data_IF_888668605887
#
_entry.id   IF_888668605887
#
_cell.length_a   1.000
_cell.length_b   1.000
_cell.length_c   1.000
_cell.angle_alpha   90.00
_cell.angle_beta   90.00
_cell.angle_gamma   90.00
#
_symmetry.space_group_name_H-M   'P 1'
#
loop_
_entity.id
_entity.type
_entity.pdbx_description
1 polymer ?
#
# COMPACT_ATOMS: atom_id res chain seq x y z
N UNK A 1 4.81 10.35 -22.58
CA UNK A 1 3.49 11.28 -22.35
C UNK A 1 4.48 12.57 -21.11
N UNK A 2 4.77 13.37 -21.73
CA UNK A 2 5.45 14.34 -20.72
C UNK A 2 4.50 15.77 -20.29
N UNK A 3 3.25 14.83 -19.10
CA UNK A 3 2.32 15.33 -18.95
C UNK A 3 2.55 16.50 -17.84
N UNK A 4 3.75 16.11 -17.18
CA UNK A 4 4.04 16.72 -15.86
C UNK A 4 5.75 16.37 -15.60
N UNK A 5 6.63 17.25 -15.22
CA UNK A 5 7.79 17.36 -15.24
C UNK A 5 8.07 16.56 -13.64
N UNK A 6 6.79 16.84 -12.30
CA UNK A 6 7.01 16.51 -11.26
C UNK A 6 5.41 15.76 -11.13
N UNK A 7 5.42 14.57 -10.31
CA UNK A 7 3.84 14.19 -9.86
C UNK A 7 4.19 13.79 -8.04
N UNK A 8 2.73 14.24 -7.39
CA UNK A 8 3.43 13.79 -5.76
C UNK A 8 2.23 12.07 -6.27
N UNK A 9 2.72 11.35 -5.77
CA UNK A 9 2.27 9.75 -6.05
C UNK A 9 2.18 8.95 -4.93
N UNK A 10 1.17 8.25 -4.54
CA UNK A 10 1.07 7.61 -3.36
C UNK A 10 -0.22 7.13 -2.81
N UNK A 11 -0.68 6.71 -1.49
CA UNK A 11 -2.06 5.90 -1.17
C UNK A 11 -2.17 6.30 0.03
N UNK A 12 -3.63 6.68 0.47
CA UNK A 12 -3.61 6.83 1.32
C UNK A 12 -5.02 6.13 2.45
N UNK A 13 -4.69 5.75 3.57
CA UNK A 13 -6.07 4.68 3.91
C UNK A 13 -6.11 4.86 5.68
N UNK A 14 -7.53 5.40 5.82
CA UNK A 14 -7.17 6.25 7.44
C UNK A 14 -9.02 5.97 7.77
N UNK A 15 -8.82 5.82 9.70
CA UNK A 15 -9.61 5.10 10.19
C UNK A 15 -10.23 3.79 9.77
N UNK A 16 -10.01 3.33 11.44
CA UNK A 16 -10.52 1.81 11.75
C UNK A 16 -11.98 1.95 11.63
N UNK A 17 -12.57 2.12 11.02
CA UNK A 17 -13.93 2.35 11.55
C UNK A 17 -14.88 1.06 11.35
N UNK A 18 -16.15 1.07 12.27
CA UNK A 18 -17.02 0.02 12.53
C UNK A 18 -17.44 -0.63 11.12
N UNK A 19 -17.84 -0.07 9.86
CA UNK A 19 -18.47 -0.56 9.22
C UNK A 19 -17.36 -1.18 8.16
N UNK A 20 -16.17 -0.70 7.61
CA UNK A 20 -15.16 -1.70 6.98
C UNK A 20 -14.91 -2.78 7.97
N UNK A 21 -14.57 -2.82 9.35
CA UNK A 21 -14.44 -4.25 10.44
C UNK A 21 -15.60 -5.15 9.61
N UNK A 22 -16.83 -4.78 10.17
CA UNK A 22 -18.08 -5.65 9.99
C UNK A 22 -18.09 -6.36 8.69
N UNK A 23 -17.37 -5.57 7.62
CA UNK A 23 -17.69 -5.90 6.17
C UNK A 23 -16.70 -7.06 6.05
N UNK A 24 -15.46 -6.75 5.96
CA UNK A 24 -14.50 -7.51 5.72
C UNK A 24 -14.66 -8.84 7.31
N UNK A 25 -14.65 -8.52 8.72
CA UNK A 25 -14.65 -9.65 9.43
C UNK A 25 -15.70 -10.52 8.36
N UNK A 26 -17.10 -10.59 8.12
CA UNK A 26 -18.65 -11.12 7.23
C UNK A 26 -17.43 -11.95 6.31
N UNK A 27 -16.76 -11.31 5.33
CA UNK A 27 -16.54 -11.76 3.90
C UNK A 27 -15.13 -12.95 4.51
N UNK A 28 -14.91 -12.91 5.78
CA UNK A 28 -13.74 -14.12 6.55
C UNK A 28 -12.13 -13.37 5.62
N UNK A 29 -12.09 -12.44 5.58
CA UNK A 29 -10.85 -11.44 5.06
C UNK A 29 -9.79 -11.25 6.48
N UNK A 30 -10.42 -11.29 7.41
CA UNK A 30 -9.88 -10.59 8.70
C UNK A 30 -9.05 -12.22 9.44
N UNK A 31 -8.04 -11.79 10.05
CA UNK A 31 -7.72 -12.61 11.38
C UNK A 31 -8.57 -12.94 12.42
N UNK A 32 -8.71 -13.95 13.10
CA UNK A 32 -9.94 -14.05 14.21
C UNK A 32 -8.70 -14.50 15.11
N UNK A 33 -7.88 -14.37 15.57
CA UNK A 33 -6.49 -14.76 16.54
C UNK A 33 -6.57 -13.39 17.50
N UNK A 34 -7.66 -12.92 18.24
CA UNK A 34 -7.55 -12.09 18.73
C UNK A 34 -7.37 -12.78 20.03
N UNK A 35 -6.75 -13.62 20.36
CA UNK A 35 -5.89 -14.35 21.84
C UNK A 35 -4.44 -13.58 22.26
N UNK A 36 -4.17 -13.68 20.73
CA UNK A 36 -2.79 -13.28 20.34
C UNK A 36 -2.67 -12.10 19.45
N UNK A 37 -3.21 -10.96 19.32
CA UNK A 37 -3.07 -9.92 18.14
C UNK A 37 -2.02 -9.11 18.10
N UNK A 38 -0.42 -9.63 18.69
CA UNK A 38 0.66 -9.26 18.48
C UNK A 38 0.90 -10.16 17.37
N UNK A 39 0.56 -11.28 17.11
CA UNK A 39 1.09 -12.57 16.33
C UNK A 39 0.48 -12.44 15.06
N UNK A 40 -0.69 -12.08 15.59
CA UNK A 40 -1.93 -12.05 14.06
C UNK A 40 -1.81 -12.22 12.81
N UNK A 41 -0.94 -11.17 12.23
CA UNK A 41 -0.02 -10.62 10.87
C UNK A 41 0.87 -11.56 10.92
N UNK A 42 0.37 -12.69 9.92
CA UNK A 42 2.04 -14.00 10.08
C UNK A 42 1.46 -14.03 8.39
N UNK A 43 1.88 -12.90 7.03
CA UNK A 43 1.86 -13.66 5.78
C UNK A 43 2.77 -14.62 5.44
N UNK A 44 2.08 -15.38 4.69
CA UNK A 44 3.24 -16.61 4.30
C UNK A 44 3.50 -18.29 5.16
N UNK A 45 2.40 -17.63 6.24
CA UNK A 45 2.80 -18.62 7.40
C UNK A 45 1.75 -19.66 7.06
N UNK A 46 1.90 -21.17 7.68
CA UNK A 46 1.42 -22.04 7.49
C UNK A 46 -0.28 -21.89 8.27
N UNK A 47 -0.50 -21.34 9.01
CA UNK A 47 -1.55 -20.97 9.53
C UNK A 47 -1.98 -19.54 9.85
N UNK A 48 -2.06 -19.15 8.84
CA UNK A 48 -2.66 -17.88 8.30
C UNK A 48 -3.73 -17.95 8.58
N UNK A 49 -4.88 -16.68 9.06
CA UNK A 49 -6.19 -17.34 9.27
C UNK A 49 -7.11 -15.95 8.74
N UNK A 50 -6.18 -15.08 7.77
CA UNK A 50 -6.68 -13.75 7.54
C UNK A 50 -5.32 -12.02 7.86
N UNK A 51 -6.27 -11.00 6.79
CA UNK A 51 -5.00 -9.84 7.35
C UNK A 51 -5.07 -8.89 8.42
N UNK A 52 -4.39 -8.75 8.59
CA UNK A 52 -5.00 -7.45 10.28
C UNK A 52 -4.97 -6.26 9.57
N UNK A 53 -6.28 -5.66 10.01
CA UNK A 53 -6.89 -4.18 9.38
C UNK A 53 -6.02 -3.21 10.02
N UNK A 54 -5.47 -2.27 8.75
CA UNK A 54 -4.54 -1.12 9.50
C UNK A 54 -5.06 -0.39 8.45
N UNK A 55 -4.59 1.17 9.02
CA UNK A 55 -4.45 2.35 8.79
C UNK A 55 -3.01 2.77 8.28
N UNK A 56 -2.68 3.68 7.29
CA UNK A 56 -1.59 3.81 6.89
C UNK A 56 -1.32 5.04 5.92
N UNK A 57 -0.54 6.05 5.89
CA UNK A 57 -0.29 7.05 4.66
C UNK A 57 1.07 6.56 3.69
N UNK A 58 1.36 6.79 2.37
CA UNK A 58 2.45 7.18 2.02
C UNK A 58 2.55 7.96 0.64
N UNK A 59 3.74 8.58 0.80
CA UNK A 59 3.24 9.54 -0.80
C UNK A 59 5.20 9.92 -1.46
N UNK A 60 5.21 10.01 -1.92
CA UNK A 60 6.03 9.86 -3.19
C UNK A 60 6.29 10.80 -3.97
N UNK A 61 7.43 12.06 -4.45
CA UNK A 61 7.74 12.91 -5.09
C UNK A 61 8.46 11.95 -6.35
N UNK A 62 7.84 12.20 -7.63
CA UNK A 62 8.71 11.61 -8.99
C UNK A 62 8.35 12.47 -9.94
N UNK A 63 9.79 12.49 -10.72
CA UNK A 63 10.29 13.83 -11.51
C UNK A 63 11.01 13.56 -12.41
N UNK A 64 11.56 14.01 -13.44
CA UNK A 64 12.49 13.28 -14.32
C UNK A 64 13.83 13.58 -13.74
N UNK A 65 14.79 12.42 -14.25
CA UNK A 65 16.05 12.50 -13.91
C UNK A 65 16.63 13.71 -13.77
N UNK A 66 16.71 13.81 -15.33
CA UNK A 66 16.97 15.68 -15.83
C UNK A 66 16.92 17.30 -14.25
N UNK A 67 15.52 16.88 -14.38
CA UNK A 67 15.09 18.30 -13.67
C UNK A 67 15.54 17.84 -12.09
N UNK A 68 15.61 16.65 -11.20
CA UNK A 68 16.04 16.15 -10.30
C UNK A 68 17.29 16.76 -10.04
N UNK A 69 18.23 16.17 -11.44
CA UNK A 69 19.90 16.72 -10.65
C UNK A 69 19.93 17.48 -10.67
N UNK A 70 19.07 18.63 -11.88
CA UNK A 70 19.01 20.22 -12.16
C UNK A 70 19.42 21.20 -10.94
N UNK A 71 18.05 20.07 -10.14
CA UNK A 71 18.07 21.43 -8.50
C UNK A 71 18.64 20.79 -7.46
N UNK A 72 19.69 19.74 -7.85
CA UNK A 72 20.90 18.87 -6.66
C UNK A 72 20.03 18.07 -6.26
N UNK A 73 19.10 17.48 -6.38
CA UNK A 73 18.05 16.73 -5.89
C UNK A 73 18.89 15.04 -5.43
N UNK A 74 18.86 14.40 -4.53
CA UNK A 74 19.60 13.07 -4.53
C UNK A 74 18.43 11.87 -5.03
N UNK A 75 18.35 11.32 -5.83
CA UNK A 75 17.73 10.03 -6.31
C UNK A 75 17.71 8.74 -5.14
N UNK A 76 16.63 8.51 -4.57
CA UNK A 76 16.46 7.79 -3.35
C UNK A 76 16.42 6.30 -4.36
N UNK A 77 15.46 5.96 -5.21
CA UNK A 77 15.11 4.97 -6.29
C UNK A 77 15.25 5.60 -7.99
N UNK A 78 15.31 4.65 -8.84
CA UNK A 78 14.78 4.99 -10.32
C UNK A 78 13.41 3.81 -10.60
N UNK A 79 12.43 4.69 -10.72
CA UNK A 79 11.03 4.10 -11.32
C UNK A 79 11.24 3.59 -12.90
N UNK A 80 11.68 2.32 -13.12
CA UNK A 80 11.80 1.33 -14.19
C UNK A 80 10.40 1.29 -15.12
N UNK A 81 9.25 0.89 -14.53
CA UNK A 81 8.23 0.32 -15.11
C UNK A 81 7.02 0.15 -13.91
N UNK A 82 5.85 0.65 -14.90
CA UNK A 82 4.45 0.00 -13.59
C UNK A 82 3.71 -1.07 -14.72
N UNK A 83 3.00 -2.04 -13.93
CA UNK A 83 2.00 -2.56 -14.80
C UNK A 83 0.98 -2.68 -13.96
N UNK A 84 -0.14 -3.07 -14.44
CA UNK A 84 -1.61 -3.50 -14.08
C UNK A 84 -2.24 -4.41 -15.34
N UNK A 85 -2.54 -5.43 -14.17
CA UNK A 85 -3.51 -6.60 -15.13
C UNK A 85 -4.62 -7.06 -14.07
N UNK A 86 -5.23 -7.37 -15.06
CA UNK A 86 -6.63 -8.25 -14.35
C UNK A 86 -6.98 -9.59 -14.72
N UNK A 87 -7.41 -10.50 -14.07
CA UNK A 87 -8.02 -11.66 -13.99
C UNK A 87 -9.21 -12.03 -14.42
N UNK A 88 -10.03 -11.29 -14.90
CA UNK A 88 -10.88 -11.31 -16.05
C UNK A 88 -12.30 -11.91 -15.46
N UNK A 89 -12.44 -12.86 -14.55
CA UNK A 89 -13.65 -13.43 -13.72
C UNK A 89 -14.01 -12.73 -12.86
#
# INVERSE_FOLDING_TARGET
MGDADIAVCGGVEGGIEALPIAAFSMMRAMSTRNDEPERASRPFDKNRDGFVFGEAGALMVIETEEHALARGAKPLARLLGAGISSDAF
#
